data_IF_390204664617
#
_entry.id   IF_390204664617
#
_cell.length_a   1.000
_cell.length_b   1.000
_cell.length_c   1.000
_cell.angle_alpha   90.00
_cell.angle_beta   90.00
_cell.angle_gamma   90.00
#
_symmetry.space_group_name_H-M   'P 1'
#
loop_
_entity.id
_entity.type
_entity.pdbx_description
1 polymer ?
#
# COMPACT_ATOMS: atom_id res chain seq x y z
N UNK A 1 -1.40 7.37 6.80
CA UNK A 1 -0.68 6.96 7.94
C UNK A 1 0.15 5.85 7.52
N UNK A 2 0.91 5.73 9.03
CA UNK A 2 2.19 4.71 9.21
C UNK A 2 1.88 4.19 10.23
N UNK A 3 1.99 3.02 10.45
CA UNK A 3 1.97 1.79 11.17
C UNK A 3 3.32 0.90 11.71
N UNK A 4 3.71 0.50 12.89
CA UNK A 4 4.96 -0.14 12.44
C UNK A 4 4.91 -1.30 13.44
N UNK A 5 5.13 -2.79 13.18
CA UNK A 5 5.44 -3.83 13.85
C UNK A 5 6.18 -3.62 15.34
N UNK A 6 5.47 -4.38 16.51
CA UNK A 6 6.39 -4.47 17.63
C UNK A 6 7.74 -4.10 17.55
N UNK A 7 8.63 -5.09 16.71
CA UNK A 7 9.68 -5.49 16.44
C UNK A 7 10.52 -4.29 15.51
N UNK A 8 10.02 -3.86 14.93
CA UNK A 8 10.30 -2.74 14.12
C UNK A 8 10.85 -3.08 12.82
N UNK A 9 10.67 -4.23 12.18
CA UNK A 9 10.98 -4.20 11.11
C UNK A 9 9.87 -5.08 9.88
N UNK A 10 8.85 -4.28 10.21
CA UNK A 10 7.76 -4.08 8.89
C UNK A 10 6.92 -2.86 9.36
N UNK A 11 6.71 -2.01 8.23
CA UNK A 11 5.77 -0.94 8.24
C UNK A 11 4.77 -0.94 6.98
N UNK A 12 3.71 -0.58 7.69
CA UNK A 12 2.31 -0.29 6.88
C UNK A 12 1.75 1.29 6.41
N UNK A 13 1.96 2.09 5.42
CA UNK A 13 1.83 3.14 5.09
C UNK A 13 0.59 2.63 3.66
N UNK A 14 -0.40 3.60 4.94
CA UNK A 14 -1.15 4.06 3.77
C UNK A 14 -1.20 5.56 3.28
N UNK A 15 -2.32 5.64 2.02
CA UNK A 15 -1.99 7.18 1.64
C UNK A 15 -3.21 7.39 0.31
N UNK A 16 -3.61 8.57 0.06
CA UNK A 16 -4.42 8.92 -1.09
C UNK A 16 -3.43 9.35 -2.27
N UNK A 17 -3.42 9.52 -3.48
CA UNK A 17 -2.96 9.78 -4.53
C UNK A 17 -3.77 10.68 -5.02
N UNK A 18 -3.09 11.38 -6.07
CA UNK A 18 -4.56 12.12 -6.78
C UNK A 18 -3.81 12.98 -7.99
N UNK A 19 -4.79 12.77 -9.15
CA UNK A 19 -3.99 13.74 -10.66
C UNK A 19 -5.59 14.71 -10.77
N UNK A 20 -4.95 15.61 -11.22
CA UNK A 20 -6.34 16.89 -11.79
C UNK A 20 -5.78 16.90 -13.38
N UNK A 21 -7.27 17.07 -14.08
CA UNK A 21 -7.21 17.90 -14.96
C UNK A 21 -7.85 19.02 -14.92
N UNK A 22 -7.07 20.01 -15.57
CA UNK A 22 -8.16 21.43 -15.01
C UNK A 22 -8.06 21.94 -13.59
N UNK A 23 -9.58 21.91 -13.31
CA UNK A 23 -10.16 21.85 -11.98
C UNK A 23 -10.84 20.85 -11.44
N UNK A 24 -10.87 20.12 -11.93
CA UNK A 24 -11.33 18.67 -11.74
C UNK A 24 -10.44 17.31 -11.47
N UNK A 25 -10.67 16.69 -10.37
CA UNK A 25 -9.95 15.49 -10.36
C UNK A 25 -10.13 14.40 -11.23
N UNK A 26 -9.23 13.89 -12.30
CA UNK A 26 -9.29 12.89 -12.84
C UNK A 26 -9.21 11.38 -12.85
N UNK A 27 -7.89 11.16 -11.75
CA UNK A 27 -7.96 9.74 -11.31
C UNK A 27 -7.43 10.13 -9.32
N UNK A 28 -7.72 9.05 -8.50
CA UNK A 28 -7.78 9.16 -7.29
C UNK A 28 -7.28 7.64 -6.92
N UNK A 29 -6.38 7.21 -6.23
CA UNK A 29 -5.67 6.12 -6.29
C UNK A 29 -5.46 5.99 -4.43
N UNK A 30 -6.41 4.98 -3.87
CA UNK A 30 -5.76 4.41 -2.48
C UNK A 30 -4.85 3.24 -2.26
N UNK A 31 -3.99 3.87 -1.90
CA UNK A 31 -2.63 2.52 -1.93
C UNK A 31 -2.47 2.48 -0.38
N UNK A 32 -1.65 0.98 -0.03
CA UNK A 32 -1.47 0.06 1.48
C UNK A 32 0.10 -0.53 0.94
N UNK A 33 1.13 0.11 1.34
CA UNK A 33 2.20 -0.63 1.24
C UNK A 33 2.61 -1.47 2.30
N UNK A 34 3.04 -2.39 2.44
CA UNK A 34 3.86 -2.93 3.41
C UNK A 34 5.04 -3.43 3.21
N UNK A 35 6.18 -2.68 3.97
CA UNK A 35 7.63 -2.49 4.11
C UNK A 35 8.13 -3.76 5.15
N UNK A 36 8.78 -4.77 4.69
CA UNK A 36 9.56 -5.72 5.37
C UNK A 36 11.23 -5.53 4.89
N UNK A 37 11.32 -5.25 6.47
CA UNK A 37 13.36 -5.79 6.36
C UNK A 37 13.31 -6.97 5.98
N UNK A 38 14.66 -7.90 4.92
CA UNK A 38 14.68 -9.11 4.46
C UNK A 38 15.64 -8.95 4.27
N UNK A 39 16.57 -10.31 4.63
CA UNK A 39 18.19 -10.84 4.11
C UNK A 39 17.92 -11.16 2.63
N UNK A 40 18.25 -10.87 1.74
CA UNK A 40 18.32 -11.23 0.77
C UNK A 40 18.96 -11.89 -0.14
N UNK A 41 20.29 -12.19 0.69
CA UNK A 41 21.14 -13.31 0.53
C UNK A 41 22.50 -13.28 2.35
N UNK A 42 23.03 -14.07 2.67
CA UNK A 42 24.16 -13.64 4.07
C UNK A 42 24.55 -12.44 3.53
N UNK A 43 24.23 -11.71 5.06
CA UNK A 43 25.21 -10.41 4.97
C UNK A 43 24.43 -9.24 4.24
N UNK A 44 23.49 -9.54 2.91
CA UNK A 44 22.61 -8.36 2.03
C UNK A 44 21.67 -8.25 2.81
N UNK A 45 20.99 -7.34 3.62
CA UNK A 45 20.02 -6.89 4.03
C UNK A 45 19.23 -6.02 2.59
N UNK A 46 17.81 -6.03 2.62
CA UNK A 46 17.11 -5.31 1.73
C UNK A 46 15.78 -4.91 2.37
N UNK A 47 15.20 -4.89 1.46
CA UNK A 47 13.43 -4.13 1.81
C UNK A 47 12.69 -4.64 0.87
N UNK A 48 11.58 -5.52 1.25
CA UNK A 48 10.81 -5.96 0.21
C UNK A 48 9.48 -4.96 0.73
N UNK A 49 9.08 -4.97 -0.56
CA UNK A 49 7.62 -3.92 -0.39
C UNK A 49 6.42 -4.49 -1.44
N UNK A 50 5.59 -5.27 -0.61
CA UNK A 50 4.05 -5.75 -1.10
C UNK A 50 3.21 -4.10 -1.37
N UNK A 51 2.68 -4.33 -2.41
CA UNK A 51 1.80 -2.89 -2.10
C UNK A 51 0.50 -3.19 -3.13
N UNK A 52 -0.48 -2.74 -2.53
CA UNK A 52 -2.15 -2.88 -3.06
C UNK A 52 -2.54 -1.37 -3.53
N UNK A 53 -2.98 -1.48 -4.42
CA UNK A 53 -3.44 -0.01 -5.21
C UNK A 53 -4.98 -0.53 -5.21
N UNK A 54 -5.70 0.97 -5.19
CA UNK A 54 -7.10 0.82 -5.98
C UNK A 54 -7.52 2.31 -6.75
N UNK A 55 -7.44 2.28 -7.85
CA UNK A 55 -7.55 3.49 -8.70
C UNK A 55 -9.48 4.05 -9.01
N UNK A 56 -9.86 4.87 -9.00
CA UNK A 56 -11.28 5.30 -8.99
C UNK A 56 -11.15 6.51 -10.46
N UNK A 57 -11.58 7.19 -11.57
CA UNK A 57 -11.16 7.73 -12.47
C UNK A 57 -12.77 8.51 -12.74
N UNK A 58 -12.50 9.98 -12.99
CA UNK A 58 -13.37 10.58 -13.36
C UNK A 58 -14.45 10.59 -12.75
N UNK A 59 -16.25 10.49 -12.90
CA UNK A 59 -16.86 10.39 -12.40
C UNK A 59 -17.60 9.38 -11.14
N UNK A 60 -16.49 8.46 -10.97
CA UNK A 60 -16.03 7.43 -10.27
C UNK A 60 -15.82 7.46 -8.68
N UNK A 61 -14.92 8.54 -9.05
CA UNK A 61 -14.17 9.28 -7.69
C UNK A 61 -14.83 9.49 -6.61
N UNK A 62 -16.14 10.70 -6.48
CA UNK A 62 -17.08 10.70 -4.95
C UNK A 62 -17.25 9.06 -4.60
N UNK A 63 -18.05 8.70 -5.31
CA UNK A 63 -18.63 7.04 -4.83
C UNK A 63 -17.19 6.14 -4.04
N UNK A 64 -16.28 6.39 -5.08
CA UNK A 64 -15.07 5.70 -4.17
C UNK A 64 -14.34 6.26 -3.43
N UNK A 65 -14.28 7.42 -3.02
CA UNK A 65 -13.78 8.00 -1.81
C UNK A 65 -14.75 7.61 -1.02
N UNK A 66 -16.17 8.05 -0.68
CA UNK A 66 -17.21 7.90 0.06
C UNK A 66 -17.23 6.32 0.80
N UNK A 67 -17.08 5.39 -0.18
CA UNK A 67 -16.69 3.66 -0.09
C UNK A 67 -15.71 3.42 0.38
N UNK A 68 -14.39 4.70 0.72
CA UNK A 68 -13.23 4.23 1.09
C UNK A 68 -13.14 4.48 2.65
N UNK A 69 -14.20 5.27 2.91
CA UNK A 69 -14.01 5.76 4.20
C UNK A 69 -14.39 4.35 5.60
N UNK A 70 -15.24 3.65 4.45
CA UNK A 70 -15.10 2.33 5.75
C UNK A 70 -14.66 0.76 5.41
N UNK A 71 -13.90 0.92 3.80
CA UNK A 71 -13.28 -0.05 3.54
C UNK A 71 -11.83 0.15 3.92
N UNK A 72 -10.97 1.02 3.53
CA UNK A 72 -9.82 1.81 4.24
C UNK A 72 -9.12 0.52 5.17
N UNK A 73 -10.27 0.30 6.65
CA UNK A 73 -9.51 -0.63 7.62
C UNK A 73 -9.35 -2.16 7.03
N UNK A 74 -10.47 -2.39 6.09
CA UNK A 74 -10.53 -4.03 6.15
C UNK A 74 -9.11 -3.82 4.97
N UNK A 75 -9.35 -3.34 3.69
CA UNK A 75 -7.57 -3.26 3.40
C UNK A 75 -6.49 -3.47 3.43
N UNK A 76 -6.20 -2.57 4.98
CA UNK A 76 -4.87 -2.46 5.55
C UNK A 76 -5.15 -4.11 6.41
N UNK A 77 -6.10 -4.59 6.80
CA UNK A 77 -6.01 -5.55 7.86
C UNK A 77 -5.67 -7.06 7.03
N UNK A 78 -6.48 -6.82 5.45
CA UNK A 78 -5.98 -7.75 4.58
C UNK A 78 -4.83 -7.73 3.99
N UNK A 79 -4.07 -6.32 3.89
CA UNK A 79 -2.31 -6.40 3.87
C UNK A 79 -1.92 -6.78 5.08
N UNK A 80 -1.80 -7.07 5.95
CA UNK A 80 -1.27 -7.46 7.54
C UNK A 80 -1.33 -8.75 7.15
N UNK A 81 -2.28 -9.17 7.11
CA UNK A 81 -2.58 -10.64 7.18
C UNK A 81 -2.25 -11.73 6.12
N UNK A 82 -2.13 -10.68 4.76
CA UNK A 82 -1.26 -11.35 3.60
C UNK A 82 -0.12 -11.96 4.28
N UNK A 83 0.16 -13.47 3.37
CA UNK A 83 1.58 -14.26 3.81
C UNK A 83 2.31 -13.50 2.71
N UNK A 84 3.52 -13.05 2.98
CA UNK A 84 4.28 -12.70 2.13
C UNK A 84 5.31 -13.16 1.36
N UNK A 85 5.04 -14.24 0.08
CA UNK A 85 6.34 -15.21 -0.03
C UNK A 85 7.84 -14.19 0.16
N UNK A 86 8.92 -15.20 0.51
CA UNK A 86 10.24 -14.87 0.50
C UNK A 86 10.70 -14.86 -1.06
N UNK A 87 11.46 -13.21 -1.05
CA UNK A 87 12.06 -13.27 -2.40
C UNK A 87 13.57 -13.39 -2.43
N UNK A 88 13.87 -14.08 -3.59
CA UNK A 88 15.61 -14.88 -3.89
C UNK A 88 15.74 -14.05 -4.93
N UNK A 89 16.72 -13.04 -5.17
CA UNK A 89 17.07 -12.66 -6.12
C UNK A 89 18.37 -13.56 -6.80
N UNK A 90 18.32 -13.63 -7.87
CA UNK A 90 19.88 -14.56 -8.50
C UNK A 90 20.75 -13.41 -9.26
N UNK A 91 21.96 -13.28 -8.61
CA UNK A 91 23.09 -12.79 -8.58
C UNK A 91 23.32 -12.88 -10.40
#
# INVERSE_FOLDING_TARGET
>A
MVSESPDGKEFIVDFILSESQGNELSTVEFNVYRYQRVEIHPNQPGVQVCAYSKRAYDNEITAFLNRLKNDRVAFINEMISLKIPTVKLSK
#
